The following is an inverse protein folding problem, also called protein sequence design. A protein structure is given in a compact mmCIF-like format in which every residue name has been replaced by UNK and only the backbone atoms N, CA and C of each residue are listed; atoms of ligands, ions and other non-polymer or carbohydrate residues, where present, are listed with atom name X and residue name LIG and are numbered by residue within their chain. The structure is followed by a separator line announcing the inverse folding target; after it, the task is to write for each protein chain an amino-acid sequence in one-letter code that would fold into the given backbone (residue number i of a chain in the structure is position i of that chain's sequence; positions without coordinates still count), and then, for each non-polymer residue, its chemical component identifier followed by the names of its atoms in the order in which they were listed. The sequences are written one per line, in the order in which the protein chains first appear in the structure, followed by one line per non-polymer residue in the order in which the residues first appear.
data_IF_628547299523
#
_entry.id   IF_628547299523
#
_cell.length_a   1.000
_cell.length_b   1.000
_cell.length_c   1.000
_cell.angle_alpha   90.00
_cell.angle_beta   90.00
_cell.angle_gamma   90.00
#
_symmetry.space_group_name_H-M   'P 1'
#
loop_
_entity.id
_entity.type
_entity.pdbx_description
1 polymer ?
#
# COMPACT_ATOMS: atom_id res chain seq x y z
N UNK A 1 -14.20 -27.55 0.73
CA UNK A 1 -14.72 -26.20 1.63
C UNK A 1 -15.25 -24.98 0.93
N UNK A 2 -14.61 -24.78 0.02
CA UNK A 2 -14.96 -23.49 -0.58
C UNK A 2 -16.07 -23.60 -1.51
N UNK A 3 -16.36 -24.52 -2.18
CA UNK A 3 -17.83 -25.41 -2.48
C UNK A 3 -19.01 -24.92 -1.85
N UNK A 4 -18.82 -25.37 -0.33
CA UNK A 4 -19.85 -25.32 0.81
C UNK A 4 -20.35 -23.65 1.33
N UNK A 5 -18.77 -22.85 1.35
CA UNK A 5 -18.75 -21.86 1.31
C UNK A 5 -19.37 -20.85 0.53
N UNK A 6 -19.50 -21.20 -0.78
CA UNK A 6 -20.17 -20.30 -1.84
C UNK A 6 -21.85 -20.52 -1.91
N UNK A 7 -21.85 -21.70 -1.24
CA UNK A 7 -23.59 -21.70 -1.34
C UNK A 7 -24.23 -21.41 -0.12
N UNK A 8 -23.35 -20.55 0.75
CA UNK A 8 -23.87 -19.48 1.79
C UNK A 8 -24.66 -18.58 1.39
N UNK A 9 -25.64 -17.79 2.21
CA UNK A 9 -26.19 -16.93 2.00
C UNK A 9 -26.56 -15.65 1.06
N UNK A 10 -25.03 -14.91 1.29
CA UNK A 10 -24.38 -13.77 1.34
C UNK A 10 -22.76 -14.03 1.34
N UNK A 11 -22.35 -13.16 0.51
CA UNK A 11 -20.66 -12.87 0.69
C UNK A 11 -19.91 -13.42 1.96
N UNK A 12 -20.51 -12.62 3.01
CA UNK A 12 -19.69 -12.36 4.42
C UNK A 12 -20.25 -13.84 4.93
N UNK A 13 -21.36 -14.78 5.07
CA UNK A 13 -21.21 -16.13 5.61
C UNK A 13 -20.31 -17.07 4.80
N UNK A 14 -20.32 -17.07 3.30
CA UNK A 14 -19.08 -17.39 2.61
C UNK A 14 -17.95 -17.34 3.15
N UNK A 15 -17.34 -16.05 3.21
CA UNK A 15 -16.13 -15.74 4.05
C UNK A 15 -15.66 -16.62 5.23
N UNK A 16 -17.00 -16.07 6.18
CA UNK A 16 -17.05 -16.55 7.57
C UNK A 16 -16.67 -18.20 7.31
N UNK A 17 -17.34 -18.99 6.72
CA UNK A 17 -17.69 -20.84 6.56
C UNK A 17 -16.03 -20.73 5.99
N UNK A 18 -15.76 -20.36 4.57
CA UNK A 18 -14.34 -20.92 4.79
C UNK A 18 -13.13 -20.33 5.43
N UNK A 19 -13.31 -19.47 5.95
CA UNK A 19 -12.07 -18.89 6.98
C UNK A 19 -11.87 -19.98 8.46
N UNK A 20 -13.93 -19.60 9.11
CA UNK A 20 -13.45 -21.07 9.84
C UNK A 20 -13.26 -22.28 9.67
N UNK A 21 -13.03 -22.81 7.90
CA UNK A 21 -13.04 -24.07 7.91
C UNK A 21 -10.93 -24.18 7.72
N UNK A 22 -10.63 -23.09 7.32
CA UNK A 22 -9.22 -23.39 7.23
C UNK A 22 -8.52 -22.70 8.70
N UNK A 23 -9.06 -22.16 9.56
CA UNK A 23 -8.19 -21.55 10.71
C UNK A 23 -8.97 -21.42 12.12
N UNK A 24 -10.45 -22.06 12.33
CA UNK A 24 -10.98 -22.63 12.88
C UNK A 24 -10.51 -23.56 14.38
N UNK A 25 -9.78 -24.37 13.61
CA UNK A 25 -8.79 -25.71 14.79
C UNK A 25 -7.82 -24.57 15.35
N UNK A 26 -7.51 -23.60 14.73
CA UNK A 26 -6.30 -23.13 15.00
C UNK A 26 -6.46 -21.48 16.24
N UNK A 27 -7.75 -21.81 16.74
CA UNK A 27 -8.66 -20.90 17.64
C UNK A 27 -8.69 -19.45 17.05
N UNK A 28 -8.81 -19.44 15.62
CA UNK A 28 -9.31 -18.05 15.24
C UNK A 28 -10.89 -17.54 15.09
N UNK A 29 -11.25 -16.55 15.70
CA UNK A 29 -12.60 -16.37 16.22
C UNK A 29 -12.97 -14.90 14.89
N UNK A 30 -14.02 -15.42 13.77
CA UNK A 30 -14.16 -14.65 12.98
C UNK A 30 -15.64 -13.91 13.32
N UNK A 31 -15.47 -12.45 13.57
CA UNK A 31 -16.53 -11.30 13.40
C UNK A 31 -17.04 -10.71 12.71
N UNK A 32 -18.49 -11.09 12.46
CA UNK A 32 -19.17 -10.26 11.84
C UNK A 32 -20.09 -9.30 12.16
N UNK A 33 -19.24 -7.79 12.20
CA UNK A 33 -19.56 -6.92 12.82
C UNK A 33 -20.97 -5.32 12.16
N UNK A 34 -21.20 -6.54 11.46
CA UNK A 34 -22.88 -6.19 11.05
C UNK A 34 -24.25 -6.73 11.66
N UNK A 35 -24.11 -6.32 13.04
CA UNK A 35 -24.98 -7.14 13.94
C UNK A 35 -25.64 -6.24 15.03
N UNK A 36 -27.28 -6.17 14.95
CA UNK A 36 -27.96 -4.81 15.81
C UNK A 36 -27.53 -4.71 17.46
N UNK A 37 -26.98 -5.81 18.16
CA UNK A 37 -26.17 -6.02 19.36
C UNK A 37 -24.72 -5.26 19.85
N UNK A 38 -24.13 -5.43 18.20
CA UNK A 38 -22.71 -4.81 18.25
C UNK A 38 -22.74 -3.69 17.96
N UNK A 39 -23.90 -3.01 17.08
CA UNK A 39 -24.02 -1.58 17.19
C UNK A 39 -24.81 -1.03 17.79
N UNK A 40 -25.73 -1.62 18.66
CA UNK A 40 -26.05 -0.47 19.84
C UNK A 40 -24.83 -0.33 20.63
N UNK A 41 -24.12 -0.90 20.78
CA UNK A 41 -22.74 -0.67 21.55
C UNK A 41 -21.93 0.93 21.50
N UNK A 42 -22.49 1.46 19.55
CA UNK A 42 -21.64 1.98 18.76
C UNK A 42 -22.45 3.69 18.98
N UNK A 43 -23.82 3.89 19.33
CA UNK A 43 -24.95 4.65 19.50
C UNK A 43 -24.45 6.13 19.82
N UNK A 44 -23.65 5.69 21.11
CA UNK A 44 -22.78 7.12 21.49
C UNK A 44 -22.11 7.81 20.12
N UNK A 45 -21.31 7.04 19.81
CA UNK A 45 -20.58 7.79 18.32
C UNK A 45 -21.27 8.25 17.23
N UNK A 46 -22.45 7.51 16.95
CA UNK A 46 -22.97 7.15 15.94
C UNK A 46 -24.02 8.57 16.17
N UNK A 47 -24.35 8.87 17.38
CA UNK A 47 -25.04 10.51 17.78
C UNK A 47 -23.96 11.56 17.92
N UNK A 48 -23.19 11.07 18.36
CA UNK A 48 -21.98 12.35 18.23
C UNK A 48 -20.99 12.94 16.72
N UNK A 49 -21.65 11.79 16.26
CA UNK A 49 -21.08 12.21 14.49
C UNK A 49 -22.14 12.58 13.71
N UNK A 50 -23.20 12.35 13.49
CA UNK A 50 -24.49 12.79 13.19
C UNK A 50 -24.82 14.11 13.73
N UNK A 51 -24.92 14.48 15.12
CA UNK A 51 -25.44 15.68 15.66
C UNK A 51 -24.46 16.59 15.62
N UNK A 52 -23.43 16.29 16.13
CA UNK A 52 -21.86 17.24 16.90
C UNK A 52 -21.31 17.46 15.99
N UNK A 53 -20.83 16.21 15.50
CA UNK A 53 -19.44 16.77 13.94
C UNK A 53 -18.17 16.46 14.92
N UNK A 54 -18.03 15.94 15.89
CA UNK A 54 -17.06 15.73 16.87
C UNK A 54 -15.97 14.82 15.89
N UNK A 55 -16.12 13.99 15.66
CA UNK A 55 -15.44 12.86 15.43
C UNK A 55 -14.57 13.68 13.87
N UNK A 56 -15.58 14.36 12.60
CA UNK A 56 -14.89 15.23 12.00
C UNK A 56 -13.94 16.45 12.49
N UNK A 57 -14.39 16.94 13.50
CA UNK A 57 -13.25 18.57 14.25
C UNK A 57 -12.00 17.77 14.70
N UNK A 58 -12.48 16.73 15.76
CA UNK A 58 -11.04 15.58 16.07
C UNK A 58 -9.99 15.38 14.91
N UNK A 59 -10.78 14.67 14.13
CA UNK A 59 -9.72 14.25 13.00
C UNK A 59 -9.13 15.51 12.57
N UNK A 60 -9.92 16.77 12.00
CA UNK A 60 -9.37 17.40 11.37
C UNK A 60 -7.57 18.05 12.38
N UNK A 61 -8.29 18.77 13.16
CA UNK A 61 -7.20 18.80 14.65
C UNK A 61 -6.11 18.48 13.73
N UNK A 62 -6.27 16.74 14.24
CA UNK A 62 -4.90 15.57 14.30
C UNK A 62 -4.63 15.49 13.38
N UNK A 63 -5.65 15.94 11.84
CA UNK A 63 -4.72 15.74 10.80
C UNK A 63 -3.88 17.01 10.46
N UNK A 64 -4.08 18.16 10.66
CA UNK A 64 -3.37 19.10 10.88
C UNK A 64 -1.80 19.23 11.51
N UNK A 65 -1.85 18.62 12.92
CA UNK A 65 -0.73 18.14 13.76
C UNK A 65 0.05 17.32 13.13
N UNK A 66 -0.21 16.62 12.43
CA UNK A 66 0.18 15.80 11.58
C UNK A 66 1.28 16.23 10.66
N UNK A 67 0.31 16.92 9.49
CA UNK A 67 1.10 18.02 8.49
C UNK A 67 2.29 18.24 9.24
N UNK A 68 2.01 19.03 9.85
CA UNK A 68 2.93 20.28 10.49
C UNK A 68 4.58 18.80 11.04
N UNK A 69 4.39 17.96 11.12
CA UNK A 69 5.57 16.71 11.36
C UNK A 69 5.74 16.42 9.87
N UNK A 70 5.40 16.68 9.09
CA UNK A 70 5.79 16.07 7.65
C UNK A 70 4.89 14.62 7.41
N UNK A 71 3.62 14.28 8.08
CA UNK A 71 2.93 13.25 7.32
C UNK A 71 1.79 13.73 7.02
N UNK A 72 1.73 13.10 5.50
CA UNK A 72 0.44 13.32 4.75
C UNK A 72 -0.82 12.06 5.21
N UNK A 73 -1.76 12.51 5.23
CA UNK A 73 -3.07 11.44 5.55
C UNK A 73 -3.76 11.34 4.60
N UNK A 74 -4.11 10.36 4.19
CA UNK A 74 -4.74 9.42 2.96
C UNK A 74 -6.63 9.88 3.25
N UNK A 75 -7.12 9.75 4.87
CA UNK A 75 -8.71 9.95 4.88
C UNK A 75 -9.01 11.28 5.18
N UNK A 76 -9.80 11.61 4.55
CA UNK A 76 -10.42 13.14 5.07
C UNK A 76 -11.85 13.12 5.66
N UNK A 77 -11.81 13.83 6.68
CA UNK A 77 -13.03 13.23 7.47
C UNK A 77 -14.22 14.16 6.75
N UNK A 78 -15.28 13.65 6.66
CA UNK A 78 -16.77 14.22 6.50
C UNK A 78 -17.55 14.71 7.78
N UNK A 79 -18.30 15.54 7.32
CA UNK A 79 -18.96 15.95 8.40
C UNK A 79 -20.03 14.86 9.07
N UNK A 80 -20.07 13.57 8.22
CA UNK A 80 -21.18 12.71 9.03
C UNK A 80 -20.13 11.64 8.80
N UNK A 81 -20.08 11.00 9.17
CA UNK A 81 -19.20 9.48 8.74
C UNK A 81 -19.59 8.06 9.16
N UNK A 82 -20.80 7.94 8.78
CA UNK A 82 -21.90 7.09 8.58
C UNK A 82 -22.75 6.97 7.12
N UNK A 83 -22.56 5.55 7.02
CA UNK A 83 -23.97 5.18 5.73
C UNK A 83 -25.05 4.93 6.71
N UNK A 84 -25.99 4.81 5.98
CA UNK A 84 -27.51 4.09 6.15
C UNK A 84 -27.57 3.01 5.64
N UNK A 85 -28.07 2.02 6.24
CA UNK A 85 -28.35 0.42 5.24
C UNK A 85 -29.71 0.26 6.02
N UNK A 86 -30.77 0.36 4.34
CA UNK A 86 -31.79 -0.59 4.64
C UNK A 86 -31.98 -1.66 3.44
N UNK A 87 -32.56 -2.31 3.36
CA UNK A 87 -32.23 -3.39 1.95
C UNK A 87 -31.44 -3.74 1.41
N UNK A 88 -30.93 -2.66 0.15
CA UNK A 88 -30.24 -2.91 -0.39
C UNK A 88 -29.41 -1.57 -0.68
N UNK A 89 -30.24 -0.35 0.02
CA UNK A 89 -29.06 0.89 0.24
C UNK A 89 -27.99 0.49 1.19
N UNK A 90 -27.62 1.45 0.89
CA UNK A 90 -25.83 1.39 1.83
C UNK A 90 -25.52 2.87 0.79
N UNK A 91 -25.74 4.52 1.55
CA UNK A 91 -25.58 5.36 0.87
C UNK A 91 -25.59 6.21 1.96
N UNK A 92 -24.72 7.36 2.22
CA UNK A 92 -24.25 8.07 3.07
C UNK A 92 -25.42 8.71 3.81
N UNK A 93 -25.43 9.27 5.14
CA UNK A 93 -26.26 10.44 5.22
C UNK A 93 -25.70 11.76 5.31
N UNK A 94 -26.47 12.79 5.27
CA UNK A 94 -25.98 14.18 5.03
C UNK A 94 -26.75 14.87 5.34
N UNK A 95 -26.36 15.83 6.22
CA UNK A 95 -27.39 17.22 6.68
C UNK A 95 -27.30 18.12 5.94
N UNK A 96 -29.18 18.87 5.36
CA UNK A 96 -29.49 19.88 4.64
C UNK A 96 -30.32 20.73 5.26
N UNK A 97 -30.41 21.57 4.77
CA UNK A 97 -31.42 23.10 5.41
C UNK A 97 -32.96 22.37 6.24
N UNK A 98 -33.28 21.26 5.09
CA UNK A 98 -34.52 20.91 6.00
C UNK A 98 -34.40 19.35 7.17
N UNK A 99 -33.21 19.39 7.12
CA UNK A 99 -32.47 17.99 8.25
C UNK A 99 -31.67 17.21 7.65
N UNK A 100 -31.94 15.92 7.75
CA UNK A 100 -30.88 15.06 6.91
C UNK A 100 -31.65 14.04 6.03
N UNK A 101 -30.86 13.54 5.25
CA UNK A 101 -30.81 12.57 4.19
C UNK A 101 -30.27 11.87 3.71
N UNK A 102 -30.61 11.02 3.13
CA UNK A 102 -29.68 9.34 2.80
C UNK A 102 -29.52 9.52 1.25
N UNK A 103 -28.17 10.43 0.84
CA UNK A 103 -27.98 10.52 -0.66
C UNK A 103 -28.51 9.11 -1.77
N UNK A 104 -29.17 9.82 -3.00
CA UNK A 104 -29.50 9.08 -3.73
C UNK A 104 -30.39 8.23 -3.68
N UNK A 105 -31.93 8.94 -2.48
CA UNK A 105 -32.74 8.29 -2.16
C UNK A 105 -33.59 8.91 -1.77
N UNK A 106 -35.13 8.53 -1.96
CA UNK A 106 -36.36 9.41 -1.36
C UNK A 106 -36.01 9.45 0.57
N UNK A 107 -35.30 9.03 1.35
CA UNK A 107 -35.41 8.42 2.93
C UNK A 107 -34.53 10.35 3.58
N UNK A 108 -35.75 10.82 4.05
CA UNK A 108 -35.33 12.11 4.42
C UNK A 108 -35.85 11.99 6.36
N UNK A 109 -34.94 12.83 6.91
CA UNK A 109 -35.45 12.71 8.57
C UNK A 109 -35.13 14.08 9.27
N UNK A 110 -36.39 13.94 10.11
CA UNK A 110 -35.86 15.64 10.85
C UNK A 110 -34.81 15.01 11.57
N UNK A 111 -34.53 16.05 12.32
CA UNK A 111 -33.39 15.41 13.88
C UNK A 111 -33.88 14.54 14.54
N UNK A 112 -35.12 14.74 14.83
CA UNK A 112 -35.82 14.01 16.07
C UNK A 112 -36.00 12.43 15.44
N UNK A 113 -36.38 12.38 14.32
CA UNK A 113 -36.76 11.55 13.89
C UNK A 113 -35.62 10.35 13.68
N UNK A 114 -34.57 10.99 12.99
CA UNK A 114 -32.81 10.62 13.04
C UNK A 114 -32.65 10.19 14.55
N UNK A 115 -32.57 10.62 15.44
CA UNK A 115 -32.45 10.28 17.01
C UNK A 115 -33.11 9.25 17.47
N UNK A 116 -34.56 9.05 16.77
CA UNK A 116 -34.86 7.72 17.35
C UNK A 116 -35.25 6.61 16.02
N UNK A 117 -34.33 6.74 15.31
CA UNK A 117 -33.79 6.04 14.18
C UNK A 117 -32.82 5.11 14.63
N UNK A 118 -31.56 5.80 15.13
CA UNK A 118 -30.02 5.69 15.81
C UNK A 118 -30.66 4.70 16.81
N UNK A 119 -31.69 5.15 18.07
CA UNK A 119 -32.11 4.62 19.05
C UNK A 119 -32.75 3.24 18.63
N UNK A 120 -33.62 2.58 17.66
CA UNK A 120 -34.56 1.99 17.68
C UNK A 120 -34.09 0.68 16.41
N UNK A 121 -32.94 1.65 15.51
CA UNK A 121 -32.30 0.46 14.14
C UNK A 121 -30.49 1.04 14.02
N UNK A 122 -29.70 0.60 15.34
CA UNK A 122 -28.29 1.48 15.26
C UNK A 122 -27.87 0.37 14.14
N UNK A 123 -28.54 -0.86 13.91
CA UNK A 123 -27.90 -1.63 12.60
C UNK A 123 -27.86 -0.98 11.44
N UNK A 124 -28.60 0.17 11.22
CA UNK A 124 -28.77 0.90 10.04
C UNK A 124 -27.80 1.51 9.85
N UNK A 125 -26.69 2.29 10.68
CA UNK A 125 -25.74 2.77 10.82
C UNK A 125 -24.02 2.05 10.47
N UNK A 126 -23.46 2.06 9.71
CA UNK A 126 -22.41 1.72 9.13
C UNK A 126 -21.36 2.94 8.99
N UNK A 127 -20.38 2.37 10.09
CA UNK A 127 -19.04 3.80 9.78
C UNK A 127 -18.44 3.50 8.84
N UNK A 128 -18.03 4.91 8.16
CA UNK A 128 -17.20 4.79 7.27
C UNK A 128 -15.35 4.23 7.26
N UNK A 129 -14.59 4.60 6.47
CA UNK A 129 -12.96 4.36 7.24
C UNK A 129 -12.42 4.89 8.23
N UNK A 130 -13.27 6.23 8.20
CA UNK A 130 -12.93 6.83 9.42
C UNK A 130 -13.07 6.24 10.64
N UNK A 131 -14.30 5.90 11.03
CA UNK A 131 -14.98 5.59 12.20
C UNK A 131 -14.52 3.95 12.66
N UNK A 132 -14.53 3.03 11.53
CA UNK A 132 -14.54 1.82 11.43
C UNK A 132 -13.55 0.85 12.41
N UNK A 133 -12.09 1.71 12.70
CA UNK A 133 -11.43 1.63 13.35
C UNK A 133 -11.84 1.65 15.10
N UNK A 134 -12.56 2.74 15.38
CA UNK A 134 -13.57 3.17 16.99
C UNK A 134 -14.27 1.76 17.03
N UNK A 135 -14.76 2.06 16.30
CA UNK A 135 -15.84 0.55 16.09
C UNK A 135 -15.53 -0.51 16.31
N UNK A 136 -14.29 -1.24 15.70
CA UNK A 136 -13.30 -2.27 15.83
C UNK A 136 -13.20 -2.67 17.54
N UNK A 137 -12.64 -1.50 17.99
CA UNK A 137 -11.97 -0.91 19.52
C UNK A 137 -13.36 -1.03 20.89
N UNK A 138 -14.61 -0.63 20.13
CA UNK A 138 -15.83 -1.19 21.25
C UNK A 138 -15.31 -2.45 20.98
N UNK A 139 -15.84 -3.14 20.05
CA UNK A 139 -16.31 -4.19 20.48
C UNK A 139 -15.19 -5.33 21.05
N UNK A 140 -14.13 -5.56 20.89
CA UNK A 140 -12.79 -6.12 21.83
C UNK A 140 -12.29 -5.15 22.14
N UNK A 141 -11.34 -5.50 23.54
CA UNK A 141 -10.02 -5.05 23.66
C UNK A 141 -9.09 -5.49 23.04
N UNK A 142 -8.60 -4.94 21.91
CA UNK A 142 -7.56 -5.17 20.78
C UNK A 142 -6.11 -4.99 21.56
N UNK A 143 -5.39 -5.62 21.97
CA UNK A 143 -4.08 -5.37 22.48
C UNK A 143 -3.19 -4.75 21.06
N UNK A 144 -3.54 -5.19 19.94
CA UNK A 144 -2.78 -4.75 18.50
C UNK A 144 -3.50 -4.90 17.75
N UNK A 145 -3.66 -3.73 16.91
CA UNK A 145 -4.13 -3.87 14.99
C UNK A 145 -3.11 -4.46 13.89
N UNK A 146 -3.71 -4.98 13.21
CA UNK A 146 -2.38 -5.68 12.27
C UNK A 146 -3.44 -4.90 11.34
N UNK A 147 -2.61 -4.04 10.24
CA UNK A 147 -3.38 -3.41 9.50
C UNK A 147 -1.93 -3.69 8.19
N UNK A 148 -2.02 -3.13 6.98
CA UNK A 148 -1.26 -2.45 5.82
C UNK A 148 -1.19 -1.45 5.73
N UNK A 149 0.39 -0.58 4.99
CA UNK A 149 1.01 0.67 5.21
C UNK A 149 -0.49 1.58 5.18
N UNK A 150 -1.05 1.31 4.34
CA UNK A 150 -1.97 2.61 3.70
C UNK A 150 -3.26 2.85 5.49
N UNK A 151 -3.28 1.66 5.86
CA UNK A 151 -4.30 1.48 7.16
C UNK A 151 -3.24 2.15 8.18
N UNK A 152 -2.32 1.85 8.51
CA UNK A 152 -1.77 2.09 9.62
C UNK A 152 -1.36 3.87 9.96
N UNK A 153 -1.32 4.39 8.34
CA UNK A 153 -1.32 5.90 8.26
C UNK A 153 -1.90 6.77 8.79
N UNK A 154 -3.55 5.92 8.70
CA UNK A 154 -4.51 7.29 8.91
C UNK A 154 -4.87 6.72 10.18
N UNK A 155 -4.67 5.50 10.54
CA UNK A 155 -5.01 5.28 11.87
C UNK A 155 -4.10 6.50 13.61
N UNK A 156 -3.58 6.99 12.61
CA UNK A 156 -2.19 8.10 13.84
C UNK A 156 -3.71 9.29 13.56
N UNK A 157 -4.27 9.60 12.51
CA UNK A 157 -5.95 10.51 12.50
C UNK A 157 -6.72 10.18 13.67
N UNK A 158 -7.11 9.57 13.90
CA UNK A 158 -7.96 8.65 15.06
C UNK A 158 -6.88 8.93 16.41
N UNK A 159 -5.96 9.13 16.94
CA UNK A 159 -5.86 9.24 18.40
C UNK A 159 -6.65 9.94 19.32
N UNK A 160 -6.82 11.46 18.62
CA UNK A 160 -7.91 12.35 19.24
C UNK A 160 -9.31 11.88 19.41
N UNK A 161 -9.84 11.21 18.43
CA UNK A 161 -10.61 10.22 18.20
C UNK A 161 -11.16 9.64 19.76
N UNK A 162 -10.15 8.41 19.54
CA UNK A 162 -10.20 7.26 20.69
C UNK A 162 -10.38 7.76 22.17
N UNK A 163 -9.26 9.23 22.26
CA UNK A 163 -9.12 9.95 23.21
C UNK A 163 -10.52 10.35 23.83
N UNK A 164 -11.43 10.77 23.26
CA UNK A 164 -12.71 11.48 23.12
C UNK A 164 -13.63 10.61 23.71
N UNK A 165 -13.54 9.70 23.21
CA UNK A 165 -14.62 8.08 22.90
C UNK A 165 -14.07 7.20 24.46
N UNK A 166 -12.86 7.86 24.96
CA UNK A 166 -12.09 6.71 26.36
C UNK A 166 -11.97 5.85 25.73
N UNK A 167 -11.80 5.16 24.56
CA UNK A 167 -11.32 3.67 24.27
C UNK A 167 -10.07 3.52 23.58
N UNK A 168 -9.78 2.17 24.00
CA UNK A 168 -7.77 2.45 24.30
C UNK A 168 -7.40 2.09 22.86
N UNK A 169 -6.28 3.31 22.17
CA UNK A 169 -6.04 3.16 21.40
C UNK A 169 -5.10 1.79 21.05
N UNK A 170 -5.17 0.94 19.88
CA UNK A 170 -4.34 -0.49 20.28
C UNK A 170 -2.57 -0.22 19.68
N UNK A 171 -2.20 -0.84 19.62
CA UNK A 171 -0.65 -1.21 19.26
C UNK A 171 -0.73 -1.35 17.71
N UNK A 172 -0.14 -0.46 16.78
CA UNK A 172 -0.35 -0.92 15.50
C UNK A 172 0.52 -1.62 15.06
N UNK A 173 0.37 -2.33 13.91
CA UNK A 173 1.66 -3.36 13.68
C UNK A 173 1.43 -3.64 12.45
N UNK A 174 1.77 -3.80 11.48
CA UNK A 174 2.27 -4.11 10.01
C UNK A 174 1.98 -5.24 9.90
N UNK A 175 0.95 -5.83 9.14
CA UNK A 175 0.60 -7.61 8.94
C UNK A 175 2.27 -7.61 8.07
N UNK A 176 2.42 -8.90 8.19
CA UNK A 176 3.66 -9.45 7.50
C UNK A 176 3.51 -9.60 5.64
N UNK A 177 4.47 -9.08 4.35
CA UNK A 177 4.50 -8.78 3.48
C UNK A 177 5.53 -10.30 2.50
N UNK A 178 4.78 -10.62 2.11
CA UNK A 178 4.54 -11.65 1.28
C UNK A 178 4.92 -12.14 -0.26
N UNK A 179 5.42 -12.63 -0.86
CA UNK A 179 5.56 -12.97 -2.00
C UNK A 179 5.76 -14.77 -2.26
N UNK A 180 5.74 -15.40 -2.68
CA UNK A 180 5.86 -16.80 -3.15
C UNK A 180 6.47 -17.21 -4.54
N UNK A 181 7.39 -17.87 -4.35
CA UNK A 181 8.68 -17.56 -5.13
C UNK A 181 8.34 -19.30 -6.27
N UNK A 182 8.45 -19.21 -7.02
CA UNK A 182 7.94 -20.39 -7.47
C UNK A 182 9.21 -21.18 -7.80
N UNK A 183 9.57 -22.44 -8.66
CA UNK A 183 10.44 -23.30 -8.93
C UNK A 183 11.30 -22.58 -9.95
N UNK A 184 10.15 -21.89 -11.32
CA UNK A 184 10.86 -21.51 -12.65
C UNK A 184 11.13 -20.05 -12.27
N UNK A 185 10.52 -19.30 -11.44
CA UNK A 185 11.46 -18.00 -10.76
C UNK A 185 12.61 -18.00 -10.27
N UNK A 186 12.52 -18.88 -9.27
CA UNK A 186 14.03 -19.22 -8.44
C UNK A 186 15.14 -19.59 -9.55
N UNK A 187 14.58 -20.39 -10.15
CA UNK A 187 15.42 -20.45 -11.65
C UNK A 187 16.06 -19.55 -12.39
N UNK A 188 15.46 -18.55 -12.44
CA UNK A 188 15.51 -17.56 -13.49
C UNK A 188 16.53 -16.53 -12.53
N UNK A 189 15.84 -16.39 -11.30
CA UNK A 189 16.85 -15.31 -10.22
C UNK A 189 18.65 -16.02 -10.26
N UNK A 190 18.74 -17.39 -9.73
CA UNK A 190 20.04 -18.12 -9.94
C UNK A 190 20.17 -17.68 -11.54
N UNK A 191 19.92 -17.73 -12.54
CA UNK A 191 20.09 -17.57 -13.95
C UNK A 191 21.05 -15.86 -14.17
N UNK A 192 20.05 -15.37 -13.10
CA UNK A 192 20.47 -13.24 -13.73
C UNK A 192 21.37 -12.93 -12.66
N UNK A 193 21.63 -13.94 -11.41
CA UNK A 193 22.73 -13.61 -10.32
C UNK A 193 22.24 -12.47 -9.55
N UNK A 194 20.87 -12.82 -9.13
CA UNK A 194 20.51 -11.39 -8.58
C UNK A 194 20.32 -11.54 -7.45
N UNK A 195 20.75 -11.24 -6.10
CA UNK A 195 20.34 -11.24 -4.90
C UNK A 195 18.98 -11.14 -4.33
N UNK A 196 18.53 -10.86 -3.01
CA UNK A 196 17.07 -10.97 -2.95
C UNK A 196 16.84 -9.64 -2.95
N UNK A 197 17.97 -9.07 -2.11
CA UNK A 197 17.72 -6.84 -2.31
C UNK A 197 17.61 -6.75 -3.65
N UNK A 198 18.32 -7.20 -4.97
CA UNK A 198 18.21 -6.43 -5.97
C UNK A 198 16.70 -7.04 -6.92
N UNK A 199 15.64 -7.69 -6.08
CA UNK A 199 14.40 -8.04 -6.58
C UNK A 199 13.77 -6.74 -6.59
N UNK A 200 13.83 -5.46 -5.29
CA UNK A 200 12.89 -4.31 -4.67
C UNK A 200 13.87 -3.68 -5.78
N UNK A 201 14.50 -3.31 -6.47
CA UNK A 201 15.09 -2.31 -7.11
C UNK A 201 14.07 -1.58 -8.13
N UNK A 202 14.09 -0.76 -8.57
CA UNK A 202 13.70 0.01 -9.73
C UNK A 202 14.15 -0.92 -11.50
N UNK A 203 13.69 -1.50 -12.17
CA UNK A 203 13.77 -2.21 -13.65
C UNK A 203 14.55 -1.66 -14.17
N UNK A 204 14.47 -0.59 -14.23
CA UNK A 204 15.54 0.20 -14.80
C UNK A 204 17.12 0.67 -14.24
N UNK A 205 17.27 0.50 -12.85
CA UNK A 205 18.24 0.39 -12.11
C UNK A 205 18.79 -1.15 -12.50
N UNK A 206 18.07 -2.21 -11.72
CA UNK A 206 18.19 -3.03 -12.01
C UNK A 206 19.02 -3.91 -12.83
N UNK A 207 18.34 -3.46 -14.29
CA UNK A 207 18.51 -3.98 -15.66
C UNK A 207 20.06 -3.38 -15.99
N UNK A 208 20.12 -2.14 -15.54
CA UNK A 208 21.51 -1.10 -15.56
C UNK A 208 22.38 -2.30 -15.04
N UNK A 209 22.34 -2.73 -13.62
CA UNK A 209 23.69 -3.00 -12.79
C UNK A 209 23.93 -4.42 -13.29
N UNK A 210 22.78 -5.37 -13.45
CA UNK A 210 23.13 -7.28 -14.15
C UNK A 210 24.00 -6.72 -15.41
N UNK A 211 23.50 -5.79 -16.44
CA UNK A 211 23.81 -5.83 -18.01
C UNK A 211 25.33 -5.19 -17.77
N UNK A 212 25.89 -4.84 -16.81
CA UNK A 212 26.97 -3.82 -16.58
C UNK A 212 27.73 -5.00 -16.04
N UNK A 213 27.08 -6.10 -15.02
CA UNK A 213 27.90 -7.04 -14.04
C UNK A 213 28.47 -8.50 -15.29
N UNK A 214 27.28 -8.37 -16.13
CA UNK A 214 27.46 -9.52 -17.11
C UNK A 214 28.12 -9.41 -18.04
N UNK A 215 28.84 -8.28 -18.35
CA UNK A 215 29.81 -7.92 -19.79
C UNK A 215 31.04 -7.91 -19.45
N UNK A 216 31.71 -8.30 -20.61
CA UNK A 216 33.05 -8.10 -20.33
C UNK A 216 33.27 -6.44 -21.35
N UNK A 217 32.52 -6.01 -22.02
CA UNK A 217 32.97 -4.19 -22.52
C UNK A 217 33.14 -3.66 -21.97
N UNK A 218 34.00 -2.70 -21.75
CA UNK A 218 33.75 -1.01 -21.18
C UNK A 218 32.49 -0.33 -21.70
N UNK A 219 31.52 -0.45 -20.77
CA UNK A 219 30.30 0.59 -21.65
C UNK A 219 30.80 1.90 -20.92
N UNK A 220 31.17 2.63 -19.87
CA UNK A 220 31.34 3.85 -19.40
C UNK A 220 32.17 3.73 -20.22
N UNK A 221 32.29 5.68 -20.53
CA UNK A 221 33.34 6.85 -20.98
C UNK A 221 34.29 7.64 -20.17
N UNK A 222 34.52 6.95 -18.81
CA UNK A 222 35.12 7.71 -17.46
C UNK A 222 36.70 8.43 -17.52
N UNK A 223 36.74 7.50 -18.58
CA UNK A 223 38.34 7.69 -19.48
C UNK A 223 38.25 9.25 -20.34
N UNK A 224 37.23 9.32 -20.82
CA UNK A 224 37.34 9.96 -22.16
C UNK A 224 36.53 10.97 -21.65
N UNK A 225 35.73 10.78 -20.85
CA UNK A 225 35.23 12.20 -19.93
C UNK A 225 36.64 12.86 -18.97
N UNK A 226 37.33 11.85 -18.36
CA UNK A 226 38.17 13.08 -17.21
C UNK A 226 39.17 13.67 -19.01
N UNK A 227 39.24 12.97 -19.79
CA UNK A 227 40.04 13.23 -20.93
C UNK A 227 39.51 14.95 -21.73
N UNK A 228 38.67 14.87 -21.77
CA UNK A 228 37.52 16.11 -21.95
C UNK A 228 37.90 17.31 -21.14
N UNK A 229 37.66 16.83 -19.56
CA UNK A 229 37.80 17.54 -19.01
C UNK A 229 39.16 18.57 -18.48
N UNK A 230 40.44 17.60 -18.94
CA UNK A 230 41.51 17.94 -18.75
C UNK A 230 41.69 19.10 -20.14
N UNK A 231 41.47 18.97 -21.65
CA UNK A 231 41.00 19.38 -22.72
C UNK A 231 40.14 20.95 -22.33
N UNK A 232 39.17 21.15 -22.03
CA UNK A 232 38.56 22.00 -21.66
C UNK A 232 39.26 23.05 -20.28
N UNK A 233 39.88 21.81 -19.63
CA UNK A 233 40.63 23.07 -18.69
C UNK A 233 42.02 23.66 -19.23
N UNK A 234 42.44 23.25 -19.98
CA UNK A 234 43.65 24.30 -20.79
C UNK A 234 43.25 24.88 -21.64
N UNK A 235 41.98 25.11 -22.43
CA UNK A 235 41.36 25.41 -23.19
C UNK A 235 41.04 26.79 -21.95
N UNK A 236 40.48 26.77 -21.38
CA UNK A 236 39.87 27.79 -20.11
C UNK A 236 41.15 28.54 -19.41
N UNK A 237 42.45 27.98 -19.42
CA UNK A 237 43.33 28.72 -19.00
C UNK A 237 43.89 30.05 -19.92
N UNK A 238 43.89 29.20 -21.03
CA UNK A 238 44.29 30.13 -22.54
C UNK A 238 43.43 31.29 -22.59
N UNK A 239 41.92 30.90 -22.61
CA UNK A 239 40.95 31.93 -23.15
C UNK A 239 41.30 32.72 -21.98
N UNK A 240 41.13 32.73 -20.49
CA UNK A 240 41.51 33.33 -19.70
C UNK A 240 42.08 34.18 -19.68
N UNK A 241 43.80 33.93 -20.46
CA UNK A 241 44.72 34.66 -20.61
C UNK A 241 44.56 36.05 -21.41
N UNK A 242 43.61 35.48 -22.58
CA UNK A 242 43.68 36.76 -23.41
C UNK A 242 42.16 37.66 -23.01
N UNK A 243 40.92 37.05 -22.87
CA UNK A 243 39.65 37.97 -21.78
C UNK A 243 39.10 37.04 -20.81
N UNK A 244 38.98 37.45 -19.87
CA UNK A 244 38.57 36.95 -18.46
C UNK A 244 37.02 36.73 -19.16
N UNK A 245 36.29 37.05 -19.54
CA UNK A 245 34.81 37.15 -19.83
C UNK A 245 34.33 35.42 -21.29
N UNK A 246 35.50 35.32 -21.74
CA UNK A 246 35.28 34.34 -22.33
C UNK A 246 35.16 33.10 -21.23
N UNK A 247 35.27 33.22 -20.22
CA UNK A 247 35.13 31.73 -19.35
C UNK A 247 33.73 31.47 -19.40
N UNK A 248 32.38 31.84 -19.21
CA UNK A 248 31.58 31.42 -19.43
C UNK A 248 31.02 30.96 -20.49
N UNK A 249 31.85 30.86 -21.76
CA UNK A 249 31.54 30.46 -23.06
C UNK A 249 31.98 29.21 -23.13
N UNK A 250 33.44 29.09 -22.14
CA UNK A 250 34.54 27.83 -22.17
C UNK A 250 33.50 26.91 -21.54
N UNK A 251 33.28 27.43 -20.27
CA UNK A 251 32.51 26.66 -19.41
C UNK A 251 31.06 26.23 -20.00
N UNK A 252 30.51 26.36 -20.92
CA UNK A 252 29.47 26.26 -22.07
C UNK A 252 29.42 25.31 -22.56
N UNK A 253 30.75 25.70 -23.40
CA UNK A 253 30.76 24.66 -24.19
C UNK A 253 31.70 23.32 -23.70
N UNK A 254 32.18 23.13 -22.48
CA UNK A 254 32.19 21.83 -21.85
C UNK A 254 31.63 21.34 -21.68
N UNK A 255 30.60 21.87 -20.62
CA UNK A 255 29.18 21.54 -20.12
C UNK A 255 28.64 20.43 -21.42
N UNK A 256 28.25 21.10 -22.60
CA UNK A 256 28.07 20.16 -24.11
C UNK A 256 28.28 19.00 -24.58
N UNK A 257 29.97 19.35 -24.48
CA UNK A 257 30.97 18.17 -24.94
C UNK A 257 30.65 17.26 -23.98
N UNK A 258 30.00 17.34 -22.55
CA UNK A 258 30.21 16.47 -21.74
C UNK A 258 28.68 15.64 -21.84
N UNK A 259 27.98 16.11 -21.47
CA UNK A 259 26.40 15.79 -22.41
C UNK A 259 26.19 15.13 -23.72
N UNK A 260 27.34 15.28 -24.60
CA UNK A 260 27.15 14.52 -25.76
C UNK A 260 27.99 13.65 -24.92
N UNK A 261 28.98 13.59 -24.49
CA UNK A 261 29.72 12.03 -24.59
C UNK A 261 28.55 11.20 -23.92
N UNK A 262 28.00 11.65 -23.16
CA UNK A 262 26.75 10.61 -21.97
C UNK A 262 25.57 10.23 -23.05
N UNK A 263 25.56 10.92 -23.63
CA UNK A 263 24.48 10.49 -24.85
C UNK A 263 24.92 9.25 -25.94
N UNK A 264 26.07 9.16 -25.81
CA UNK A 264 27.23 8.22 -26.47
C UNK A 264 27.06 6.77 -25.73
N UNK A 265 27.22 7.02 -24.09
CA UNK A 265 27.28 6.29 -23.40
C UNK A 265 26.14 5.41 -22.78
N UNK A 266 25.01 6.28 -23.23
CA UNK A 266 23.59 5.85 -22.79
C UNK A 266 23.39 4.90 -24.25
N UNK A 267 24.19 5.28 -25.24
CA UNK A 267 23.89 4.01 -26.99
C UNK A 267 24.38 3.16 -26.79
N UNK A 268 25.55 3.07 -25.96
CA UNK A 268 26.45 1.66 -25.80
C UNK A 268 25.42 0.84 -24.63
N UNK A 269 24.96 1.59 -23.94
CA UNK A 269 24.47 0.92 -22.97
C UNK A 269 23.22 -0.09 -23.20
N UNK A 270 22.52 1.00 -24.24
CA UNK A 270 21.26 0.22 -24.94
C UNK A 270 21.37 -0.58 -25.61
N UNK A 271 22.48 -0.30 -26.48
CA UNK A 271 23.22 -1.71 -27.47
C UNK A 271 23.53 -3.06 -26.69
N UNK A 272 24.01 -2.73 -25.33
CA UNK A 272 24.56 -3.84 -24.88
C UNK A 272 23.39 -4.69 -23.94
N UNK A 273 22.27 -3.95 -23.66
CA UNK A 273 21.40 -4.22 -23.06
C UNK A 273 20.59 -4.94 -23.90
N UNK A 274 20.31 -4.64 -25.82
CA UNK A 274 19.95 -5.80 -26.65
C UNK A 274 20.79 -6.77 -26.74
N UNK A 275 22.05 -7.02 -26.71
CA UNK A 275 23.04 -8.31 -26.85
C UNK A 275 22.48 -8.75 -25.96
N UNK A 276 22.60 -8.63 -24.57
CA UNK A 276 21.85 -9.47 -23.14
C UNK A 276 20.43 -9.52 -23.14
N UNK A 277 19.33 -9.79 -24.23
CA UNK A 277 18.09 -9.64 -24.26
C UNK A 277 17.51 -10.66 -23.39
N UNK A 278 18.55 -12.20 -23.56
CA UNK A 278 17.79 -12.91 -22.73
C UNK A 278 17.69 -12.64 -21.40
N UNK A 279 18.95 -11.77 -20.67
CA UNK A 279 19.26 -11.68 -19.23
C UNK A 279 18.13 -10.83 -18.87
N UNK A 280 18.30 -9.71 -20.20
CA UNK A 280 16.61 -8.30 -19.43
C UNK A 280 15.27 -8.75 -19.87
N UNK A 281 14.95 -9.90 -20.25
CA UNK A 281 13.76 -10.73 -20.59
C UNK A 281 13.54 -11.73 -19.04
N UNK A 282 14.46 -12.36 -18.64
CA UNK A 282 14.96 -12.71 -17.38
C UNK A 282 14.18 -12.13 -16.90
N UNK A 283 14.65 -10.60 -16.08
CA UNK A 283 14.78 -9.97 -14.78
C UNK A 283 13.80 -9.31 -15.29
N UNK A 284 13.04 -9.13 -16.12
CA UNK A 284 11.15 -8.32 -16.56
C UNK A 284 10.34 -9.98 -15.81
N UNK A 285 10.54 -11.12 -16.37
CA UNK A 285 9.68 -11.68 -16.29
C UNK A 285 9.87 -12.56 -14.94
N UNK A 286 11.00 -12.19 -13.65
CA UNK A 286 11.10 -12.19 -12.28
C UNK A 286 10.04 -11.34 -11.67
N UNK A 287 9.81 -9.49 -12.31
CA UNK A 287 9.40 -9.04 -11.61
C UNK A 287 8.46 -9.16 -11.93
N UNK A 288 7.86 -9.30 -13.09
CA UNK A 288 6.00 -9.90 -13.39
C UNK A 288 5.85 -10.80 -12.21
N UNK A 289 6.25 -11.71 -12.22
CA UNK A 289 6.14 -12.93 -11.46
C UNK A 289 5.88 -12.43 -9.97
N UNK A 290 6.70 -11.36 -9.21
CA UNK A 290 7.07 -11.00 -8.35
C UNK A 290 6.10 -9.82 -7.70
N UNK A 291 5.97 -9.20 -8.50
CA UNK A 291 5.45 -7.62 -8.75
C UNK A 291 4.63 -7.56 -9.58
N UNK A 292 3.24 -8.57 -10.13
CA UNK A 292 2.32 -7.90 -11.24
C UNK A 292 2.13 -6.41 -11.12
N UNK A 293 2.25 -6.19 -12.67
CA UNK A 293 1.94 -4.90 -12.86
C UNK A 293 2.53 -3.83 -12.31
N UNK A 294 3.74 -4.28 -11.73
CA UNK A 294 4.06 -3.01 -10.90
C UNK A 294 3.93 -3.12 -9.65
N UNK A 295 3.50 -4.24 -9.29
CA UNK A 295 2.12 -3.90 -7.93
C UNK A 295 2.52 -5.28 -6.94
N UNK A 296 2.84 -5.34 -5.59
CA UNK A 296 3.48 -6.56 -4.90
C UNK A 296 2.31 -8.02 -5.10
N UNK A 297 2.75 -9.09 -5.65
CA UNK A 297 1.95 -10.40 -5.71
C UNK A 297 1.18 -10.23 -4.52
N UNK A 298 1.17 -10.44 -3.50
CA UNK A 298 -0.30 -10.51 -2.23
C UNK A 298 -0.98 -9.35 -3.08
N UNK A 299 -0.91 -8.51 -3.46
CA UNK A 299 -2.34 -7.69 -3.51
C UNK A 299 -3.01 -7.84 -5.32
N UNK A 300 -2.25 -9.14 -5.80
CA UNK A 300 -3.08 -9.40 -7.37
C UNK A 300 -3.10 -10.87 -7.20
N UNK A 301 -2.29 -12.06 -6.56
CA UNK A 301 -2.94 -13.35 -6.38
C UNK A 301 -3.63 -13.65 -5.70
N UNK A 302 -4.32 -14.43 -6.24
CA UNK A 302 -5.37 -15.29 -4.82
C UNK A 302 -4.40 -16.50 -4.21
N UNK A 303 -4.54 -16.33 -2.49
CA UNK A 303 -4.07 -17.92 -2.34
C UNK A 303 -4.33 -18.81 -2.98
N UNK A 304 -5.40 -18.99 -3.43
CA UNK A 304 -5.95 -20.57 -4.01
C UNK A 304 -5.10 -20.72 -5.11
N UNK A 305 -4.51 -20.03 -6.26
CA UNK A 305 -3.42 -20.64 -6.77
C UNK A 305 -2.06 -21.14 -6.75
N UNK A 306 -1.44 -21.12 -5.41
CA UNK A 306 -0.92 -22.13 -4.37
C UNK A 306 -1.17 -23.17 -3.65
N UNK A 307 -2.50 -22.81 -3.14
CA UNK A 307 -2.82 -23.35 -2.26
C UNK A 307 -3.82 -24.88 -3.04
N UNK A 308 -4.22 -25.27 -4.75
CA UNK A 308 -4.17 -25.87 -5.02
C UNK A 308 -3.52 -26.84 -5.89
N UNK A 309 -2.20 -26.76 -5.43
CA UNK A 309 -1.06 -27.44 -5.93
C UNK A 309 0.05 -27.28 -4.78
N UNK A 310 -0.44 -26.95 -3.52
CA UNK A 310 0.26 -27.53 -2.54
C UNK A 310 -0.45 -27.40 -1.24
N UNK A 311 -1.42 -28.64 -0.42
CA UNK A 311 -1.99 -28.69 0.65
C UNK A 311 -1.34 -27.93 1.60
N UNK A 312 -0.16 -28.34 1.58
CA UNK A 312 0.23 -27.91 3.05
C UNK A 312 0.60 -26.72 2.87
N UNK A 313 0.68 -25.86 2.25
CA UNK A 313 0.38 -24.38 1.56
C UNK A 313 0.12 -22.88 2.94
N UNK A 314 -0.98 -23.27 3.49
CA UNK A 314 -1.35 -22.53 4.84
C UNK A 314 -0.33 -22.86 5.87
N UNK A 315 -0.33 -24.11 5.77
CA UNK A 315 0.76 -24.64 7.35
C UNK A 315 2.14 -24.18 6.73
N UNK A 316 2.19 -24.16 5.86
CA UNK A 316 3.99 -23.73 5.43
C UNK A 316 3.75 -22.02 5.56
N UNK A 317 3.16 -21.49 5.57
CA UNK A 317 3.04 -20.27 6.03
C UNK A 317 3.07 -19.78 7.08
N UNK A 318 2.08 -20.34 8.62
CA UNK A 318 2.15 -20.47 9.40
C UNK A 318 3.36 -20.73 10.46
N UNK A 319 4.32 -21.41 9.81
CA UNK A 319 5.59 -22.10 10.07
C UNK A 319 6.77 -21.14 9.88
N UNK A 320 6.34 -20.20 8.84
CA UNK A 320 7.50 -19.17 8.44
C UNK A 320 7.19 -17.61 8.83
N UNK A 321 5.91 -17.34 8.89
CA UNK A 321 5.69 -16.12 9.03
C UNK A 321 6.17 -15.55 10.72
N UNK A 322 6.72 -14.86 11.00
CA UNK A 322 7.09 -14.42 12.41
C UNK A 322 5.97 -12.81 12.33
N UNK A 323 4.90 -12.47 13.03
CA UNK A 323 4.10 -11.16 13.30
C UNK A 323 5.46 -10.27 13.94
N UNK A 324 6.41 -10.66 14.22
CA UNK A 324 7.16 -9.30 14.76
C UNK A 324 8.45 -9.08 13.86
N UNK A 325 8.50 -9.95 13.14
CA UNK A 325 9.49 -9.72 11.45
C UNK A 325 8.85 -9.10 10.32
N UNK A 326 9.28 -7.85 9.98
CA UNK A 326 8.17 -6.40 9.38
C UNK A 326 9.49 -6.40 7.89
N UNK A 327 10.47 -7.38 7.47
CA UNK A 327 10.59 -8.10 7.06
C UNK A 327 9.78 -8.17 5.61
N UNK A 328 10.04 -8.37 4.22
CA UNK A 328 9.53 -8.76 3.17
C UNK A 328 9.99 -10.32 2.78
N UNK A 329 8.71 -11.48 3.34
CA UNK A 329 8.87 -12.34 3.31
C UNK A 329 8.86 -12.96 1.40
N UNK A 330 10.58 -13.76 1.32
CA UNK A 330 10.22 -14.65 -0.16
C UNK A 330 9.64 -16.04 0.36
N UNK A 331 8.47 -16.81 0.35
CA UNK A 331 8.49 -18.24 0.60
C UNK A 331 8.49 -18.76 -1.07
N UNK A 332 9.05 -19.85 -0.42
CA UNK A 332 9.91 -20.53 -1.78
C UNK A 332 8.48 -21.76 -2.06
N UNK A 333 7.71 -21.64 -2.60
CA UNK A 333 6.81 -23.03 -3.13
C UNK A 333 7.48 -24.63 -2.99
N UNK A 334 6.79 -25.28 -2.73
CA UNK A 334 7.01 -26.51 -2.84
C UNK A 334 6.41 -27.05 -3.59
N UNK A 335 7.22 -26.78 -5.14
CA UNK A 335 6.44 -27.53 -5.57
C UNK A 335 7.58 -28.78 -6.17
#
# INVERSE_FOLDING_TARGET
CFVEAYKQKNLAAAVRHYVNALFGEKGLVVIDADHADLKSLFKPVISSDLFEHQPQQIAQETTKSLETTGYSTQVFPREINFFYLKGNIRSRVVRTDAGYEVLDTDIKFSETELKAEVETHPERFSPNVLLRPLYQEFLLPNLAYVGGPSELVYWLQLKGIFDHFSTTFPLLMPRNFAAVVDKNTLRKIDQTQMSWEDIFKPDHELVNEKVKEQTTFKLDLSAEKAKLENIYSQALQQALEVDTTLEKMVKGEHRRAEKTLEKVEQKILKAERRNQEILVNRIYAIKEALFPGGTPQERKDNFLNFYMTDPNFIANCMSSFDPFDYRFHLLKANE
#
